data_IF_397865208026
#
_entry.id   IF_397865208026
#
_cell.length_a   1.000
_cell.length_b   1.000
_cell.length_c   1.000
_cell.angle_alpha   90.00
_cell.angle_beta   90.00
_cell.angle_gamma   90.00
#
_symmetry.space_group_name_H-M   'P 1'
#
loop_
_entity.id
_entity.type
_entity.pdbx_description
1 polymer ?
#
# COMPACT_ATOMS: atom_id res chain seq x y z
N UNK A 1 -4.05 -12.68 7.17
CA UNK A 1 -4.36 -13.83 6.45
C UNK A 1 -3.16 -14.63 5.64
N UNK A 2 -1.96 -14.07 4.37
CA UNK A 2 -1.82 -14.54 3.93
C UNK A 2 -0.38 -13.52 3.79
N UNK A 3 0.94 -13.68 4.28
CA UNK A 3 2.13 -12.53 4.28
C UNK A 3 2.48 -12.49 2.65
N UNK A 4 2.59 -14.33 2.06
CA UNK A 4 3.32 -14.12 0.73
C UNK A 4 2.30 -12.92 -0.28
N UNK A 5 0.57 -13.07 -0.30
CA UNK A 5 -0.19 -12.27 -0.93
C UNK A 5 -0.07 -10.79 -0.69
N UNK A 6 0.23 -10.32 1.05
CA UNK A 6 0.52 -9.07 1.19
C UNK A 6 1.92 -8.58 0.64
N UNK A 7 3.04 -9.24 0.51
CA UNK A 7 4.09 -9.08 -0.36
C UNK A 7 4.48 -8.88 -1.38
N UNK A 8 3.63 -9.48 -1.96
CA UNK A 8 3.20 -10.01 -4.02
C UNK A 8 2.58 -8.46 -4.27
N UNK A 9 1.68 -7.69 -3.62
CA UNK A 9 0.63 -6.28 -3.45
C UNK A 9 1.03 -5.68 -3.45
N UNK A 10 2.18 -5.52 -2.26
CA UNK A 10 3.05 -4.05 -2.36
C UNK A 10 4.33 -3.75 -2.56
N UNK A 11 4.61 -5.29 -3.67
CA UNK A 11 5.91 -5.29 -4.64
C UNK A 11 5.06 -4.87 -5.74
N UNK A 12 3.95 -5.35 -6.44
CA UNK A 12 3.24 -4.82 -7.40
C UNK A 12 2.56 -3.27 -7.66
N UNK A 13 2.64 -3.04 -6.17
CA UNK A 13 2.21 -1.34 -6.11
C UNK A 13 3.29 -0.36 -6.36
N UNK A 14 4.33 -0.73 -5.60
CA UNK A 14 5.68 -0.07 -5.66
C UNK A 14 6.24 -0.26 -7.02
N UNK A 15 5.87 -1.12 -8.04
CA UNK A 15 6.50 -0.90 -9.10
C UNK A 15 5.32 -0.13 -10.48
N UNK A 16 4.44 -0.08 -10.21
CA UNK A 16 3.15 0.75 -9.87
C UNK A 16 3.59 2.34 -10.56
N UNK A 17 3.76 2.68 -8.91
CA UNK A 17 4.39 3.75 -8.88
C UNK A 17 5.85 4.33 -9.07
N UNK A 18 6.46 2.97 -9.30
CA UNK A 18 7.97 3.27 -10.02
C UNK A 18 7.38 3.62 -11.51
N UNK A 19 6.93 2.80 -12.12
CA UNK A 19 6.43 2.87 -14.06
C UNK A 19 5.67 4.20 -14.29
N UNK A 20 4.87 4.82 -13.20
CA UNK A 20 4.17 5.59 -13.87
C UNK A 20 4.68 7.47 -12.80
N UNK A 21 5.94 7.44 -12.03
CA UNK A 21 5.99 8.60 -11.01
C UNK A 21 7.55 8.39 -11.76
N UNK A 22 8.35 7.62 -11.56
CA UNK A 22 10.02 7.43 -11.85
C UNK A 22 10.51 7.39 -10.73
N UNK A 23 10.02 7.40 -9.15
CA UNK A 23 10.11 7.31 -7.92
C UNK A 23 9.74 5.96 -7.30
N UNK A 24 10.71 5.67 -6.74
CA UNK A 24 10.88 3.99 -5.60
C UNK A 24 10.11 4.41 -4.68
N UNK A 25 9.14 3.84 -3.78
CA UNK A 25 8.66 4.23 -3.00
C UNK A 25 9.04 4.54 -1.42
N UNK A 26 9.14 5.22 -0.63
CA UNK A 26 10.04 4.80 0.70
C UNK A 26 9.56 4.92 2.25
N UNK A 27 8.25 5.31 2.13
CA UNK A 27 6.98 5.43 3.10
C UNK A 27 6.10 4.52 2.29
N UNK A 28 5.27 4.10 3.60
CA UNK A 28 4.43 2.93 3.16
C UNK A 28 2.85 3.31 4.25
N UNK A 29 1.85 3.23 3.30
CA UNK A 29 0.46 3.68 3.45
C UNK A 29 -0.29 2.90 2.87
N UNK A 30 -0.73 1.89 4.40
CA UNK A 30 -1.60 0.86 3.69
C UNK A 30 -3.04 1.53 3.49
N UNK A 31 -3.71 0.39 2.73
CA UNK A 31 -5.49 0.81 2.55
C UNK A 31 -5.94 1.17 3.86
N UNK A 32 -6.82 2.11 3.75
CA UNK A 32 -7.93 2.33 5.73
C UNK A 32 -6.89 2.78 6.80
N UNK A 33 -5.08 2.89 6.47
CA UNK A 33 -4.19 2.81 7.45
C UNK A 33 -4.59 1.95 8.61
N UNK A 34 -4.45 0.71 7.90
CA UNK A 34 -4.82 -0.54 8.85
C UNK A 34 -2.72 -0.63 8.91
N UNK A 35 -2.66 -0.65 10.27
CA UNK A 35 -1.40 -0.76 10.62
C UNK A 35 -1.73 -1.84 12.26
N UNK A 36 -0.38 -2.24 12.00
CA UNK A 36 -0.18 -3.04 13.49
C UNK A 36 1.87 -3.23 13.32
N UNK A 37 2.26 -3.37 14.66
CA UNK A 37 3.93 -3.55 15.02
C UNK A 37 4.68 -4.76 14.06
N UNK A 38 3.23 -5.78 13.78
CA UNK A 38 3.42 -7.07 12.48
C UNK A 38 3.69 -6.42 11.63
N UNK A 39 3.06 -5.31 10.74
CA UNK A 39 2.98 -4.80 9.57
C UNK A 39 4.23 -4.08 9.21
N UNK A 40 4.39 -3.82 10.34
CA UNK A 40 5.82 -2.94 10.29
C UNK A 40 7.37 -3.64 10.18
N UNK A 41 6.84 -4.66 10.90
CA UNK A 41 8.10 -5.55 10.58
C UNK A 41 8.24 -5.56 9.29
N UNK A 42 7.16 -6.46 8.60
CA UNK A 42 7.47 -7.21 6.99
C UNK A 42 7.49 -5.71 6.39
N UNK A 43 6.88 -4.53 6.64
CA UNK A 43 7.76 -3.64 5.06
C UNK A 43 9.05 -3.08 5.36
N UNK A 44 9.68 -3.14 6.58
CA UNK A 44 10.99 -2.77 7.00
C UNK A 44 11.52 -4.15 6.38
N UNK A 45 11.69 -5.19 6.31
CA UNK A 45 11.78 -6.23 5.34
C UNK A 45 11.99 -5.77 4.41
N UNK A 46 10.92 -5.39 3.25
CA UNK A 46 10.50 -4.80 1.96
C UNK A 46 11.90 -3.51 1.88
N UNK A 47 11.93 -2.92 2.83
CA UNK A 47 12.82 -1.83 2.66
C UNK A 47 12.49 -0.44 2.75
N UNK A 48 11.21 -0.74 3.30
CA UNK A 48 10.32 0.92 3.50
C UNK A 48 11.51 1.42 4.74
N UNK A 49 11.17 2.47 4.77
CA UNK A 49 12.04 3.69 5.93
C UNK A 49 11.11 4.10 6.80
N UNK A 50 9.52 3.87 6.78
CA UNK A 50 8.44 4.72 7.50
C UNK A 50 7.39 3.75 6.94
N UNK A 51 6.15 4.30 7.82
CA UNK A 51 4.93 4.01 8.17
C UNK A 51 3.93 4.73 8.23
N UNK A 52 2.84 5.62 7.80
CA UNK A 52 1.72 6.47 8.06
C UNK A 52 0.73 5.35 8.57
N UNK A 53 0.23 5.53 10.10
CA UNK A 53 -0.76 5.22 10.93
C UNK A 53 -1.77 6.21 11.29
N UNK A 54 -3.00 5.62 11.50
CA UNK A 54 -3.87 6.28 12.40
C UNK A 54 -3.27 7.09 13.65
N UNK A 55 -3.47 8.30 14.14
CA UNK A 55 -3.46 8.76 15.22
C UNK A 55 -4.44 8.35 16.24
N UNK A 56 -4.91 7.11 16.61
CA UNK A 56 -5.36 6.35 17.80
C UNK A 56 -5.34 6.74 19.03
N UNK A 57 -6.32 7.74 19.87
CA UNK A 57 -5.97 7.78 20.79
C UNK A 57 -5.67 7.14 21.43
N UNK A 58 -6.33 5.89 21.71
CA UNK A 58 -6.27 4.27 22.50
C UNK A 58 -4.50 3.84 22.67
N UNK A 59 -4.11 4.11 21.13
CA UNK A 59 -2.48 4.05 20.99
C UNK A 59 -1.88 5.38 21.41
N UNK A 60 -2.00 6.53 21.30
CA UNK A 60 -1.52 7.56 21.82
C UNK A 60 -1.27 7.76 22.87
N UNK A 61 -2.29 7.31 23.45
CA UNK A 61 -2.20 7.55 25.16
C UNK A 61 -2.18 9.26 25.49
N UNK A 62 -1.22 9.22 26.34
CA UNK A 62 -1.00 11.03 26.39
C UNK A 62 -0.02 11.25 25.39
N UNK A 63 0.59 10.61 24.11
CA UNK A 63 1.81 11.35 23.16
C UNK A 63 0.74 12.01 22.26
N UNK A 64 1.51 12.75 21.47
CA UNK A 64 0.29 13.39 20.47
C UNK A 64 0.81 13.03 18.84
N UNK A 65 -0.10 13.11 18.26
CA UNK A 65 -0.46 12.81 16.81
C UNK A 65 1.58 13.23 15.76
N UNK A 66 1.70 14.91 16.63
CA UNK A 66 2.25 15.94 15.80
C UNK A 66 3.90 15.84 16.26
N UNK A 67 4.08 14.06 16.58
CA UNK A 67 5.73 13.70 16.33
C UNK A 67 5.75 12.62 15.58
N UNK A 68 6.74 12.21 15.26
CA UNK A 68 7.06 11.04 14.53
C UNK A 68 7.30 9.69 15.96
N UNK A 69 7.51 8.61 15.75
CA UNK A 69 7.79 7.54 16.61
C UNK A 69 8.76 6.28 15.74
N UNK A 70 9.70 6.05 16.67
CA UNK A 70 10.21 4.23 16.11
C UNK A 70 9.22 3.78 16.70
N UNK A 71 9.30 2.13 15.44
CA UNK A 71 8.77 1.42 15.85
C UNK A 71 9.54 0.61 16.92
N UNK A 72 8.93 -0.72 17.55
CA UNK A 72 9.17 -0.83 19.29
C UNK A 72 10.89 -1.86 18.47
N UNK A 73 11.18 -2.74 17.11
CA UNK A 73 11.60 -4.02 17.16
C UNK A 73 12.33 -3.59 15.80
N UNK A 74 11.89 -2.61 14.96
CA UNK A 74 13.05 -2.16 13.70
C UNK A 74 13.43 -0.77 13.30
N UNK A 75 13.96 -0.63 12.65
CA UNK A 75 14.35 0.36 12.05
C UNK A 75 13.37 1.47 11.16
N UNK A 76 12.10 1.87 12.12
CA UNK A 76 10.96 2.39 10.80
C UNK A 76 10.25 3.00 11.78
N UNK A 77 10.33 4.19 11.05
CA UNK A 77 9.69 5.74 11.59
C UNK A 77 8.16 5.48 11.54
N UNK A 78 7.43 6.27 12.43
CA UNK A 78 6.16 6.08 12.16
C UNK A 78 5.26 7.55 12.34
N UNK A 79 4.54 7.73 11.45
CA UNK A 79 3.57 9.05 11.43
C UNK A 79 2.32 9.03 11.64
N UNK A 80 2.24 9.12 12.75
CA UNK A 80 0.64 9.46 13.11
C UNK A 80 -0.33 9.97 12.54
N UNK A 81 -1.41 9.90 11.87
CA UNK A 81 -1.81 11.09 10.93
C UNK A 81 -3.05 12.10 12.49
N UNK A 82 -2.93 13.17 12.31
CA UNK A 82 -3.64 14.14 12.52
C UNK A 82 -5.19 13.93 12.87
N UNK A 83 -5.81 12.97 13.84
CA UNK A 83 -7.68 12.58 13.58
C UNK A 83 -8.33 13.72 13.43
N UNK A 84 -7.92 14.23 14.36
CA UNK A 84 -9.14 15.97 14.87
C UNK A 84 -8.90 17.00 13.61
N UNK A 85 -7.39 17.24 13.10
CA UNK A 85 -7.45 18.44 12.40
C UNK A 85 -7.44 17.24 10.36
N UNK A 86 -7.57 16.01 10.50
CA UNK A 86 -7.88 15.66 9.62
C UNK A 86 -9.36 15.36 9.23
N UNK A 87 -10.12 15.06 10.52
CA UNK A 87 -11.87 14.98 10.23
C UNK A 87 -12.93 16.87 10.13
N UNK A 88 -11.62 17.41 10.81
CA UNK A 88 -12.20 18.88 10.67
C UNK A 88 -12.59 18.96 9.58
N UNK A 89 -11.72 18.85 7.96
CA UNK A 89 -11.56 19.26 6.72
C UNK A 89 -12.92 17.89 6.14
N UNK A 90 -13.00 16.44 6.86
CA UNK A 90 -12.88 15.39 5.83
C UNK A 90 -14.50 14.99 6.02
N UNK A 91 -15.29 15.59 7.55
CA UNK A 91 -16.25 15.43 7.49
C UNK A 91 -17.04 16.66 8.46
N UNK A 92 -16.37 17.65 8.90
CA UNK A 92 -17.02 18.76 9.85
C UNK A 92 -16.87 20.33 8.93
N UNK A 93 -16.46 19.79 7.84
CA UNK A 93 -16.02 21.27 6.81
C UNK A 93 -17.58 21.95 6.56
N UNK A 94 -18.63 20.83 5.65
CA UNK A 94 -19.88 20.90 5.54
C UNK A 94 -21.00 20.86 6.82
N UNK A 95 -20.50 20.84 7.87
CA UNK A 95 -21.27 20.64 8.82
C UNK A 95 -21.73 22.03 9.91
N UNK A 96 -23.22 22.77 9.58
CA UNK A 96 -23.36 24.40 9.99
C UNK A 96 -23.34 24.14 11.54
N UNK A 97 -23.81 23.01 11.99
CA UNK A 97 -24.20 22.89 13.29
C UNK A 97 -22.80 22.43 14.05
N UNK A 98 -21.45 22.52 13.50
CA UNK A 98 -20.37 22.71 14.25
C UNK A 98 -19.95 24.13 14.51
N UNK A 99 -19.02 24.15 15.87
CA UNK A 99 -19.38 25.41 16.64
C UNK A 99 -18.20 26.11 16.25
N UNK A 100 -17.20 25.38 15.35
CA UNK A 100 -16.20 25.94 14.24
C UNK A 100 -16.22 26.01 13.00
N UNK A 101 -17.57 26.56 12.94
CA UNK A 101 -18.30 26.49 11.11
C UNK A 101 -18.26 27.91 11.24
N UNK A 102 -17.93 28.65 10.16
CA UNK A 102 -16.79 27.71 8.59
C UNK A 102 -15.85 27.88 8.98
N UNK A 103 -15.31 26.69 8.43
CA UNK A 103 -14.02 26.19 8.10
C UNK A 103 -13.37 27.17 7.18
N UNK A 104 -12.11 27.82 7.63
CA UNK A 104 -11.68 28.83 6.76
C UNK A 104 -10.31 28.26 5.99
N UNK A 105 -9.59 28.77 5.13
CA UNK A 105 -8.21 28.23 5.19
C UNK A 105 -6.86 29.11 6.31
N UNK A 106 -7.51 30.23 6.86
CA UNK A 106 -6.54 30.73 7.66
C UNK A 106 -6.97 30.37 9.00
N UNK A 107 -7.92 30.38 9.63
CA UNK A 107 -8.44 29.67 10.35
C UNK A 107 -7.67 28.32 10.81
N UNK A 108 -7.91 27.04 9.58
CA UNK A 108 -7.25 26.13 10.02
C UNK A 108 -5.40 26.04 9.85
N UNK A 109 -5.22 27.07 9.15
CA UNK A 109 -3.85 27.32 9.08
C UNK A 109 -3.01 27.98 10.80
N UNK A 110 -3.67 28.59 11.50
CA UNK A 110 -3.51 29.08 12.23
C UNK A 110 -3.82 28.10 13.73
N UNK A 111 -4.65 27.19 13.24
CA UNK A 111 -4.74 26.21 14.31
C UNK A 111 -3.56 25.22 14.21
N UNK A 112 -2.76 24.85 12.99
CA UNK A 112 -1.40 24.57 12.39
C UNK A 112 -0.20 25.06 13.04
N UNK A 113 -0.60 26.56 12.78
CA UNK A 113 0.67 27.44 13.37
C UNK A 113 0.67 27.34 14.70
N UNK A 114 -0.38 27.12 15.56
CA UNK A 114 -0.68 27.58 17.05
C UNK A 114 -0.36 25.88 17.62
N UNK A 115 0.71 24.85 16.87
CA UNK A 115 0.62 23.69 17.47
C UNK A 115 1.78 24.09 18.87
N UNK A 116 1.71 23.01 19.81
CA UNK A 116 2.62 23.16 21.00
C UNK A 116 4.00 23.29 20.71
N UNK A 117 4.63 23.87 21.69
CA UNK A 117 5.82 24.36 21.93
C UNK A 117 6.80 22.47 21.59
N UNK A 118 7.85 22.51 20.88
CA UNK A 118 8.05 20.41 20.14
C UNK A 118 7.45 20.74 19.48
N UNK A 119 6.37 20.31 19.21
CA UNK A 119 5.40 19.27 18.21
C UNK A 119 5.96 20.35 16.62
N UNK A 120 6.43 19.26 15.97
CA UNK A 120 7.44 19.78 14.79
C UNK A 120 6.65 19.28 13.24
N UNK A 121 5.73 18.88 13.35
CA UNK A 121 4.64 19.01 12.23
C UNK A 121 3.37 17.94 12.41
N UNK A 122 2.85 18.08 11.28
CA UNK A 122 0.93 17.57 11.09
C UNK A 122 0.89 16.46 10.50
N UNK A 123 0.41 15.41 10.24
CA UNK A 123 -0.01 14.64 9.27
C UNK A 123 -1.50 15.03 8.64
N UNK A 124 -2.01 15.41 8.10
CA UNK A 124 -3.20 15.45 7.31
C UNK A 124 -3.64 14.31 6.56
N UNK A 125 -4.60 13.43 6.69
CA UNK A 125 -5.17 12.46 5.34
C UNK A 125 -6.53 12.35 5.45
N UNK A 126 -6.88 12.33 4.39
CA UNK A 126 -8.34 12.15 4.19
C UNK A 126 -8.54 11.24 2.97
N UNK A 127 -9.46 10.63 2.56
CA UNK A 127 -9.79 10.20 1.05
C UNK A 127 -10.20 11.48 0.15
N UNK A 128 -10.50 11.18 -1.20
CA UNK A 128 -10.66 11.90 -2.40
C UNK A 128 -11.99 12.49 -1.96
N UNK A 129 -12.82 11.33 -1.68
CA UNK A 129 -14.64 11.80 -1.26
C UNK A 129 -14.55 12.43 -0.54
N UNK A 130 -13.60 13.38 0.37
CA UNK A 130 -13.80 14.66 0.90
C UNK A 130 -13.84 15.88 0.11
N UNK A 131 -13.44 16.05 -1.01
CA UNK A 131 -13.72 16.65 -1.87
C UNK A 131 -14.55 16.35 -3.48
N UNK A 132 -15.25 16.78 -2.98
CA UNK A 132 -16.35 16.91 -3.94
C UNK A 132 -17.72 15.82 -3.05
N UNK A 133 -17.70 14.64 -3.05
CA UNK A 133 -18.65 14.16 -2.54
C UNK A 133 -19.43 13.98 -0.94
N UNK A 134 -18.46 14.19 0.32
CA UNK A 134 -18.69 14.61 1.27
C UNK A 134 -18.66 16.14 1.69
N UNK A 135 -17.97 16.65 0.81
CA UNK A 135 -18.18 18.30 0.81
C UNK A 135 -18.40 18.77 -0.35
N UNK A 136 -19.25 18.89 -0.91
CA UNK A 136 -19.92 19.11 -2.52
C UNK A 136 -19.21 20.74 -2.92
N UNK A 137 -19.06 20.98 -3.83
CA UNK A 137 -18.17 22.33 -4.74
C UNK A 137 -19.09 23.21 -4.43
N UNK A 138 -20.40 23.65 -3.98
CA UNK A 138 -21.28 24.84 -2.99
C UNK A 138 -20.65 24.98 -1.73
N UNK A 139 -20.43 23.73 -1.04
CA UNK A 139 -19.46 24.10 0.44
C UNK A 139 -18.32 25.03 0.32
N UNK A 140 -18.06 25.41 -0.83
CA UNK A 140 -16.73 26.17 -0.71
C UNK A 140 -15.25 25.43 -0.44
N UNK A 141 -15.19 24.14 -0.65
CA UNK A 141 -13.72 23.06 -0.03
C UNK A 141 -13.35 23.25 -0.98
N UNK A 142 -13.36 23.65 -2.48
CA UNK A 142 -12.28 23.75 -3.34
C UNK A 142 -11.80 24.92 -3.37
N UNK A 143 -12.14 25.97 -3.00
CA UNK A 143 -11.27 27.43 -2.34
C UNK A 143 -10.67 27.36 -1.56
N UNK A 144 -11.15 26.83 -0.21
CA UNK A 144 -10.37 26.29 1.10
C UNK A 144 -8.93 25.68 0.57
N UNK A 145 -9.20 24.74 -0.16
CA UNK A 145 -7.50 24.20 -0.77
C UNK A 145 -6.99 25.03 -1.33
N UNK A 146 -7.72 25.92 -2.40
CA UNK A 146 -7.03 26.78 -3.17
C UNK A 146 -6.29 27.75 -2.72
N UNK A 147 -6.99 28.51 -1.12
CA UNK A 147 -5.81 29.53 -0.57
C UNK A 147 -5.92 28.99 0.94
N UNK A 148 -5.62 27.21 1.10
CA UNK A 148 -4.39 26.97 2.17
C UNK A 148 -3.11 27.36 1.72
N UNK A 149 -2.30 26.53 0.74
CA UNK A 149 -1.02 27.08 0.51
C UNK A 149 -0.67 28.65 0.39
N UNK A 150 -1.30 29.44 0.36
CA UNK A 150 -1.19 30.96 0.74
C UNK A 150 -1.31 31.40 1.68
N UNK A 151 -1.99 30.76 2.67
CA UNK A 151 -1.88 30.87 4.62
C UNK A 151 -1.03 30.43 5.11
N UNK A 152 -0.97 29.17 4.66
CA UNK A 152 0.54 28.34 5.28
C UNK A 152 1.38 29.32 4.33
N UNK A 153 1.84 29.65 3.18
CA UNK A 153 3.04 31.15 3.59
C UNK A 153 3.44 31.84 3.78
N UNK A 154 2.22 32.48 4.22
CA UNK A 154 1.69 33.74 5.50
C UNK A 154 2.30 33.64 6.37
N UNK A 155 1.96 32.18 7.47
CA UNK A 155 2.47 31.66 8.47
C UNK A 155 3.43 31.00 8.79
N UNK A 156 4.45 30.54 7.42
CA UNK A 156 5.73 30.40 7.58
C UNK A 156 5.46 28.30 7.85
N UNK A 157 4.13 27.99 7.81
CA UNK A 157 4.18 26.76 6.95
C UNK A 157 4.09 26.07 6.02
N UNK A 158 5.39 24.75 6.56
CA UNK A 158 5.90 24.08 5.02
C UNK A 158 5.06 23.37 5.13
N UNK A 159 4.64 23.00 3.54
CA UNK A 159 4.46 20.98 2.92
C UNK A 159 5.18 20.50 2.51
N UNK A 160 5.40 19.30 3.11
CA UNK A 160 6.77 18.21 3.11
C UNK A 160 6.12 16.94 2.95
N UNK A 161 7.08 16.32 2.42
CA UNK A 161 6.58 14.99 2.28
C UNK A 161 6.93 14.14 3.37
N UNK A 162 6.13 12.63 3.20
CA UNK A 162 6.64 11.68 4.39
C UNK A 162 8.08 11.23 4.38
N UNK A 163 9.05 11.15 3.11
CA UNK A 163 10.29 11.12 3.64
C UNK A 163 11.00 11.80 3.68
N UNK A 164 10.98 13.35 3.47
CA UNK A 164 11.36 14.26 3.94
C UNK A 164 11.34 14.93 5.71
N UNK A 165 10.07 14.70 6.19
CA UNK A 165 9.82 14.26 7.60
C UNK A 165 10.49 13.19 8.78
N UNK A 166 10.90 12.11 7.93
CA UNK A 166 11.52 11.44 8.22
C UNK A 166 12.89 11.27 8.04
N UNK A 167 13.65 12.48 7.13
CA UNK A 167 15.02 12.79 6.65
C UNK A 167 15.17 13.59 7.82
N UNK A 168 14.52 14.57 8.78
CA UNK A 168 14.19 15.60 9.75
C UNK A 168 14.31 15.16 10.72
N UNK A 169 13.11 13.83 10.73
CA UNK A 169 12.71 13.60 12.02
C UNK A 169 14.02 13.50 13.36
N UNK A 170 14.01 13.83 14.34
CA UNK A 170 15.04 13.84 16.14
C UNK A 170 14.54 13.39 16.93
N UNK A 171 13.32 12.75 16.87
CA UNK A 171 12.60 11.50 18.04
C UNK A 171 12.55 10.83 17.84
N UNK A 172 13.15 9.64 18.99
CA UNK A 172 13.60 8.69 19.20
C UNK A 172 12.34 7.82 19.96
N UNK A 173 11.41 8.64 20.30
CA UNK A 173 10.13 8.45 21.46
C UNK A 173 10.11 7.02 20.34
N UNK A 174 9.64 5.90 21.69
CA UNK A 174 8.68 3.93 20.60
C UNK A 174 7.17 4.61 20.41
N UNK A 175 6.57 4.04 19.53
CA UNK A 175 5.14 3.88 19.89
C UNK A 175 5.21 2.17 19.69
N UNK A 176 3.64 1.81 20.25
CA UNK A 176 3.34 0.47 20.07
C UNK A 176 2.40 0.11 19.65
N UNK A 177 2.00 -0.45 18.92
CA UNK A 177 0.38 -0.93 17.90
C UNK A 177 0.41 -2.39 17.96
N UNK A 178 0.66 -3.34 19.01
CA UNK A 178 0.32 -4.57 19.73
C UNK A 178 -1.02 -5.34 18.86
N UNK A 179 -2.31 -4.18 18.57
CA UNK A 179 -3.66 -4.57 17.94
C UNK A 179 -3.40 -4.03 16.70
N UNK A 180 -4.10 -4.58 15.76
CA UNK A 180 -4.22 -3.57 14.75
C UNK A 180 -5.02 -2.68 14.10
N UNK A 181 -4.68 -0.73 14.35
CA UNK A 181 -5.82 -0.39 13.94
C UNK A 181 -5.79 -0.14 12.98
N UNK A 182 -6.94 1.08 12.35
CA UNK A 182 -7.13 1.44 11.78
C UNK A 182 -7.75 3.15 11.38
N UNK A 183 -8.12 3.62 9.97
CA UNK A 183 -8.93 5.29 10.70
C UNK A 183 -10.18 5.21 10.33
N UNK A 184 -11.02 3.98 10.36
CA UNK A 184 -12.28 3.89 10.21
C UNK A 184 -12.96 3.53 11.51
N UNK A 185 -14.20 4.39 11.57
CA UNK A 185 -15.40 4.30 13.13
C UNK A 185 -14.56 5.22 14.11
N UNK A 186 -14.96 4.88 15.01
CA UNK A 186 -15.08 5.58 16.27
C UNK A 186 -13.18 4.79 17.27
N UNK A 187 -13.98 3.21 17.08
CA UNK A 187 -12.59 2.35 17.50
C UNK A 187 -11.55 2.51 17.60
N UNK A 188 -11.43 2.87 15.77
CA UNK A 188 -9.87 2.60 15.21
C UNK A 188 -9.25 1.33 15.12
N UNK A 189 -10.20 0.35 14.91
CA UNK A 189 -9.92 -0.86 14.88
C UNK A 189 -9.90 -1.62 13.59
N UNK A 190 -10.19 -2.79 13.32
CA UNK A 190 -10.60 -3.37 11.81
C UNK A 190 -12.02 -4.36 11.91
N UNK A 191 -12.50 -3.89 13.06
CA UNK A 191 -14.24 -4.30 13.22
C UNK A 191 -15.16 -3.61 12.11
N UNK A 192 -14.57 -3.15 10.98
CA UNK A 192 -15.32 -2.62 9.96
C UNK A 192 -15.66 -3.66 8.54
N UNK A 193 -14.57 -4.41 9.01
CA UNK A 193 -14.17 -5.61 7.74
C UNK A 193 -13.76 -6.66 8.28
N UNK A 194 -13.85 -7.27 9.75
CA UNK A 194 -13.90 -8.49 9.92
C UNK A 194 -14.14 -8.34 11.81
N UNK A 195 -15.91 -7.48 12.09
CA UNK A 195 -16.16 -7.35 13.30
C UNK A 195 -17.54 -8.58 13.24
N UNK A 196 -17.45 -9.83 12.70
CA UNK A 196 -18.76 -10.53 12.50
C UNK A 196 -18.82 -11.57 11.98
N UNK A 197 -19.41 -12.79 12.31
CA UNK A 197 -19.03 -14.16 11.53
C UNK A 197 -19.16 -14.07 9.60
N UNK A 198 -19.81 -13.43 9.39
CA UNK A 198 -20.24 -13.23 8.01
C UNK A 198 -18.67 -12.69 7.85
N UNK A 199 -18.45 -11.72 7.98
CA UNK A 199 -16.99 -11.33 7.06
C UNK A 199 -16.01 -12.00 7.64
N UNK A 200 -15.97 -12.68 9.12
CA UNK A 200 -14.86 -13.39 9.24
C UNK A 200 -14.89 -14.99 8.43
N UNK A 201 -16.08 -15.43 8.06
CA UNK A 201 -16.93 -16.58 7.29
C UNK A 201 -16.01 -16.64 5.89
N UNK A 202 -16.17 -15.46 5.19
CA UNK A 202 -16.07 -14.80 3.80
C UNK A 202 -14.31 -14.98 3.39
N UNK A 203 -13.71 -14.01 4.67
CA UNK A 203 -12.07 -14.08 4.99
C UNK A 203 -11.49 -15.15 4.99
N UNK A 204 -12.12 -16.69 6.14
CA UNK A 204 -11.75 -17.45 6.05
C UNK A 204 -11.31 -18.51 4.40
N UNK A 205 -13.01 -18.31 4.03
CA UNK A 205 -13.06 -19.34 2.79
C UNK A 205 -12.16 -18.62 1.55
N UNK A 206 -11.84 -17.50 1.44
CA UNK A 206 -10.85 -16.71 0.46
C UNK A 206 -9.52 -17.42 0.88
N UNK A 207 -8.88 -17.01 1.57
CA UNK A 207 -7.62 -17.51 1.97
C UNK A 207 -7.40 -18.74 2.09
N UNK A 208 -8.30 -19.91 2.22
CA UNK A 208 -7.91 -21.17 2.34
C UNK A 208 -7.75 -21.22 1.07
N UNK A 209 -7.39 -20.87 -0.20
CA UNK A 209 -7.20 -21.13 -1.40
C UNK A 209 -6.00 -20.49 -1.81
N UNK A 210 -5.64 -19.83 -1.27
CA UNK A 210 -4.71 -18.99 -1.60
C UNK A 210 -3.26 -19.43 -2.27
N UNK A 211 -2.56 -20.61 -1.65
CA UNK A 211 -2.03 -21.31 -1.83
C UNK A 211 -1.92 -22.13 -3.79
N UNK A 212 -3.15 -22.55 -3.89
CA UNK A 212 -3.74 -22.99 -4.93
C UNK A 212 -3.18 -21.81 -6.05
N UNK A 213 -4.37 -21.09 -5.99
CA UNK A 213 -4.32 -19.53 -6.80
C UNK A 213 -3.28 -19.15 -7.35
N UNK A 214 -2.14 -19.62 -6.67
CA UNK A 214 -0.99 -19.23 -6.27
C UNK A 214 -0.49 -19.58 -7.79
N UNK A 215 -0.70 -21.03 -8.02
CA UNK A 215 0.07 -22.08 -9.00
C UNK A 215 -0.91 -22.31 -9.92
N UNK A 216 -1.75 -21.29 -9.91
CA UNK A 216 -2.77 -21.40 -11.41
C UNK A 216 -2.56 -20.50 -12.13
N UNK A 217 -2.54 -20.78 -13.62
CA UNK A 217 -1.78 -20.24 -15.06
C UNK A 217 -2.94 -19.28 -15.21
N UNK A 218 -4.15 -19.26 -14.97
CA UNK A 218 -5.54 -19.38 -15.67
C UNK A 218 -5.44 -17.89 -15.07
N UNK A 219 -5.13 -16.79 -15.87
CA UNK A 219 -4.93 -15.35 -15.95
C UNK A 219 -6.79 -14.75 -15.14
N UNK A 220 -7.52 -15.30 -15.91
CA UNK A 220 -9.11 -15.19 -15.41
C UNK A 220 -9.19 -15.33 -13.56
N UNK A 221 -8.30 -16.21 -13.19
CA UNK A 221 -8.72 -17.28 -11.76
C UNK A 221 -7.73 -15.88 -11.45
N UNK A 222 -6.31 -15.65 -11.83
CA UNK A 222 -5.54 -14.54 -10.72
C UNK A 222 -6.13 -12.90 -11.18
N UNK A 223 -6.89 -12.68 -11.89
CA UNK A 223 -7.75 -11.14 -11.56
C UNK A 223 -8.75 -11.63 -10.72
N UNK A 224 -9.89 -12.68 -10.73
CA UNK A 224 -10.96 -12.16 -10.06
C UNK A 224 -10.34 -12.65 -8.38
N UNK A 225 -8.94 -13.03 -8.13
CA UNK A 225 -8.53 -13.11 -6.72
C UNK A 225 -8.22 -11.94 -5.85
N UNK A 226 -7.79 -11.11 -7.30
CA UNK A 226 -7.28 -10.09 -6.86
C UNK A 226 -8.71 -9.00 -6.69
N UNK A 227 -9.59 -9.38 -7.23
CA UNK A 227 -10.81 -8.31 -6.78
C UNK A 227 -11.37 -8.65 -5.75
N UNK A 228 -11.26 -10.33 -5.27
CA UNK A 228 -12.37 -11.22 -4.46
C UNK A 228 -11.41 -10.26 -2.88
N UNK A 229 -10.39 -10.17 -3.09
CA UNK A 229 -9.76 -9.46 -2.05
C UNK A 229 -9.78 -7.84 -1.34
N UNK A 230 -10.61 -7.15 -2.23
CA UNK A 230 -10.94 -5.79 -2.12
C UNK A 230 -11.71 -5.67 -1.22
N UNK A 231 -10.95 -4.62 0.29
CA UNK A 231 -11.54 -4.64 1.09
C UNK A 231 -12.86 -4.07 1.37
N UNK A 232 -13.58 -3.57 0.43
CA UNK A 232 -15.43 -2.99 -0.20
C UNK A 232 -15.66 -4.05 -0.09
N UNK A 233 -15.65 -5.61 -0.25
CA UNK A 233 -16.48 -7.15 0.00
C UNK A 233 -17.01 -7.03 1.29
N UNK A 234 -15.83 -6.84 2.20
CA UNK A 234 -16.06 -7.32 3.58
C UNK A 234 -16.89 -6.03 4.11
N UNK A 235 -16.48 -4.69 3.94
CA UNK A 235 -16.67 -3.55 4.52
C UNK A 235 -18.33 -3.35 4.19
N UNK A 236 -18.82 -3.84 3.08
CA UNK A 236 -20.37 -4.00 2.92
C UNK A 236 -21.02 -4.85 3.70
N UNK A 237 -20.56 -5.85 4.29
CA UNK A 237 -20.63 -7.17 4.91
C UNK A 237 -20.86 -6.67 6.80
N UNK A 238 -20.37 -5.78 6.82
CA UNK A 238 -20.38 -5.19 8.18
C UNK A 238 -21.94 -4.53 9.02
N UNK A 239 -22.21 -5.17 9.47
CA UNK A 239 -23.89 -4.72 10.69
C UNK A 239 -23.26 -3.61 11.71
N UNK A 240 -22.00 -3.11 11.96
CA UNK A 240 -22.35 -2.37 12.99
C UNK A 240 -23.09 -0.61 12.55
N UNK A 241 -23.09 -0.45 11.50
CA UNK A 241 -24.21 0.96 11.15
C UNK A 241 -25.68 0.57 10.10
N UNK A 242 -25.64 -1.14 10.39
CA UNK A 242 -27.05 -1.27 9.57
C UNK A 242 -28.11 -1.06 11.00
N UNK A 243 -28.01 -0.75 11.86
CA UNK A 243 -29.21 -0.54 13.20
C UNK A 243 -29.77 1.38 12.62
N UNK A 244 -28.65 1.90 12.28
CA UNK A 244 -28.71 2.81 12.28
C UNK A 244 -29.75 3.88 11.02
N UNK A 245 -30.37 3.02 10.60
CA UNK A 245 -31.01 3.32 8.89
C UNK A 245 -30.36 4.01 7.68
N UNK A 246 -28.89 4.24 7.75
CA UNK A 246 -28.27 4.44 7.10
C UNK A 246 -27.66 3.24 6.11
N UNK A 247 -28.39 3.53 4.81
CA UNK A 247 -27.87 2.27 3.75
C UNK A 247 -26.47 2.83 3.11
N UNK A 248 -25.98 3.75 3.63
CA UNK A 248 -24.72 4.55 3.12
C UNK A 248 -23.44 3.29 3.46
N UNK A 249 -23.38 2.53 4.81
CA UNK A 249 -22.44 1.09 4.18
C UNK A 249 -22.58 0.08 3.55
N UNK A 250 -23.57 0.01 3.30
CA UNK A 250 -24.08 -1.79 2.55
C UNK A 250 -23.21 -1.21 1.08
N UNK A 251 -23.05 0.06 0.00
CA UNK A 251 -22.56 0.13 -1.45
C UNK A 251 -24.05 -0.18 -1.80
N UNK A 252 -23.72 -0.65 -2.93
CA UNK A 252 -24.70 -1.41 -3.96
C UNK A 252 -25.99 -2.06 -3.32
N UNK A 253 -25.78 -2.80 -2.20
CA UNK A 253 -26.73 -4.05 -1.75
C UNK A 253 -27.41 -2.92 -0.30
N UNK A 254 -29.06 -4.05 -0.23
CA UNK A 254 -29.91 -4.02 0.17
C UNK A 254 -29.49 -3.81 1.94
N UNK A 255 -28.69 -4.42 2.20
CA UNK A 255 -28.20 -5.48 3.61
C UNK A 255 -26.92 -5.92 3.57
N UNK A 256 -26.24 -5.78 4.77
CA UNK A 256 -24.86 -6.65 4.77
C UNK A 256 -25.05 -8.20 4.38
N UNK A 257 -26.19 -8.83 4.51
CA UNK A 257 -26.31 -10.23 4.80
C UNK A 257 -27.03 -10.58 2.92
N UNK A 258 -27.15 -9.61 2.44
CA UNK A 258 -27.29 -9.85 0.97
C UNK A 258 -25.80 -9.50 -0.08
N UNK A 259 -24.92 -8.67 0.70
CA UNK A 259 -23.68 -8.45 0.23
C UNK A 259 -23.00 -9.66 0.52
N UNK A 260 -22.68 -10.05 1.90
CA UNK A 260 -22.65 -11.43 1.97
C UNK A 260 -23.30 -12.94 0.97
N UNK A 261 -24.15 -13.13 0.67
CA UNK A 261 -24.78 -14.08 -0.19
C UNK A 261 -24.59 -13.88 -1.95
N UNK A 262 -24.11 -12.35 -1.78
CA UNK A 262 -23.81 -11.90 -3.56
C UNK A 262 -21.94 -12.43 -3.49
N UNK A 263 -21.39 -12.13 -2.90
CA UNK A 263 -19.77 -12.54 -2.10
C UNK A 263 -19.44 -13.84 -2.61
N UNK A 264 -20.65 -14.59 -1.29
CA UNK A 264 -20.23 -16.07 -1.50
C UNK A 264 -20.47 -16.90 -2.53
N UNK A 265 -22.16 -16.63 -3.34
CA UNK A 265 -21.64 -16.98 -4.66
C UNK A 265 -20.57 -16.83 -5.73
N UNK A 266 -20.42 -15.54 -5.62
CA UNK A 266 -19.46 -14.98 -6.74
C UNK A 266 -17.88 -16.42 -6.27
N UNK A 267 -17.40 -16.09 -4.79
CA UNK A 267 -16.72 -17.34 -4.05
C UNK A 267 -16.65 -18.92 -4.72
N UNK A 268 -18.05 -19.27 -4.60
CA UNK A 268 -18.17 -20.45 -4.84
C UNK A 268 -17.73 -21.35 -5.99
N UNK A 269 -18.15 -20.05 -7.10
CA UNK A 269 -17.61 -20.50 -8.54
C UNK A 269 -16.38 -20.18 -8.60
N UNK A 270 -15.80 -19.16 -7.97
CA UNK A 270 -14.08 -18.83 -7.83
C UNK A 270 -13.49 -20.61 -7.59
N UNK A 271 -13.75 -20.55 -6.33
CA UNK A 271 -13.28 -21.85 -5.75
C UNK A 271 -13.01 -23.18 -6.70
N UNK A 272 -14.80 -23.13 -7.10
CA UNK A 272 -15.04 -24.53 -8.07
C UNK A 272 -13.64 -24.26 -9.48
N UNK A 273 -13.11 -23.24 -9.78
CA UNK A 273 -12.69 -23.15 -10.95
C UNK A 273 -11.30 -23.43 -10.55
N UNK A 274 -10.93 -23.09 -8.96
CA UNK A 274 -9.77 -23.36 -8.66
C UNK A 274 -9.53 -24.86 -8.63
N UNK A 275 -11.21 -25.94 -8.12
CA UNK A 275 -10.34 -26.97 -7.35
C UNK A 275 -10.35 -27.90 -8.82
N UNK A 276 -11.13 -27.31 -9.88
CA UNK A 276 -10.72 -28.09 -11.41
C UNK A 276 -9.72 -27.99 -11.94
N UNK A 277 -8.43 -27.00 -11.57
CA UNK A 277 -7.27 -26.90 -11.83
C UNK A 277 -6.24 -27.72 -10.68
N UNK A 278 -6.74 -27.69 -9.62
CA UNK A 278 -6.01 -28.43 -8.55
C UNK A 278 -6.52 -29.16 -7.52
N UNK A 279 -7.39 -30.00 -7.66
CA UNK A 279 -8.44 -30.86 -6.47
C UNK A 279 -7.70 -31.37 -5.51
N UNK A 280 -8.23 -31.02 -4.57
CA UNK A 280 -7.93 -31.18 -2.53
C UNK A 280 -8.17 -32.72 -2.36
N UNK A 281 -8.93 -33.38 -3.25
CA UNK A 281 -8.75 -34.83 -2.96
C UNK A 281 -7.70 -36.14 -2.13
N UNK A 282 -7.89 -36.52 -1.58
CA UNK A 282 -6.88 -37.38 -1.06
C UNK A 282 -6.12 -38.14 -1.98
N UNK A 283 -6.74 -38.88 -3.40
CA UNK A 283 -5.48 -39.13 -4.29
C UNK A 283 -4.81 -38.38 -4.94
N UNK A 284 -4.68 -37.64 -4.58
CA UNK A 284 -3.60 -36.09 -4.61
C UNK A 284 -2.65 -35.52 -3.96
N UNK A 285 -2.24 -36.35 -3.09
CA UNK A 285 -0.86 -36.51 -1.87
C UNK A 285 -0.50 -35.62 -2.38
N UNK A 286 0.34 -36.81 -4.00
CA UNK A 286 1.80 -36.57 -4.22
C UNK A 286 1.78 -34.65 -5.12
N UNK A 287 0.91 -34.82 -5.55
CA UNK A 287 0.42 -33.10 -6.30
C UNK A 287 0.58 -32.10 -5.34
N UNK A 288 -0.39 -32.59 -4.17
CA UNK A 288 -0.01 -31.43 -2.75
C UNK A 288 1.47 -31.25 -2.11
N UNK A 289 2.13 -32.65 -2.29
CA UNK A 289 3.40 -32.53 -2.40
C UNK A 289 4.42 -31.93 -3.05
N UNK A 290 4.12 -32.11 -4.08
CA UNK A 290 5.02 -31.37 -5.51
C UNK A 290 4.56 -29.84 -5.16
N UNK A 291 3.03 -29.52 -4.76
CA UNK A 291 2.86 -28.17 -4.77
C UNK A 291 3.94 -27.24 -3.61
N UNK A 292 3.66 -27.97 -2.35
CA UNK A 292 4.35 -27.33 -1.10
C UNK A 292 5.78 -27.34 -1.63
N UNK A 293 6.35 -27.66 -2.86
CA UNK A 293 7.93 -28.41 -2.74
C UNK A 293 8.02 -26.88 -3.77
N UNK A 294 7.68 -27.02 -5.15
CA UNK A 294 7.49 -25.95 -6.03
C UNK A 294 7.09 -24.05 -5.07
N UNK A 295 6.17 -23.85 -4.30
CA UNK A 295 5.94 -23.14 -3.26
C UNK A 295 7.04 -22.58 -2.16
N UNK A 296 7.76 -23.71 -1.73
CA UNK A 296 9.09 -23.24 -1.63
C UNK A 296 10.35 -22.98 -2.13
N UNK A 297 10.15 -23.35 -3.28
CA UNK A 297 11.68 -22.95 -4.20
C UNK A 297 11.13 -21.99 -4.15
N UNK A 298 10.02 -21.25 -4.95
CA UNK A 298 9.65 -19.76 -5.57
C UNK A 298 9.85 -18.90 -4.19
N UNK A 299 9.83 -19.33 -3.01
CA UNK A 299 9.66 -18.32 -1.66
C UNK A 299 11.70 -18.23 -1.52
N UNK A 300 12.12 -19.80 -1.95
CA UNK A 300 14.03 -19.28 -2.05
C UNK A 300 14.29 -18.47 -3.14
N UNK A 301 13.88 -18.25 -4.33
CA UNK A 301 14.44 -17.82 -5.71
C UNK A 301 14.11 -16.39 -5.15
N UNK A 302 12.67 -15.98 -4.42
CA UNK A 302 12.65 -14.76 -4.54
C UNK A 302 13.77 -13.99 -3.36
N UNK A 303 14.38 -14.75 -2.16
CA UNK A 303 15.53 -14.45 -1.13
C UNK A 303 16.70 -14.45 -2.00
N UNK A 304 16.65 -15.43 -2.47
CA UNK A 304 17.82 -15.28 -3.80
C UNK A 304 18.17 -14.06 -4.43
N UNK A 305 17.26 -13.71 -5.50
CA UNK A 305 17.10 -12.64 -6.04
C UNK A 305 17.35 -11.55 -5.18
N UNK A 306 16.67 -11.05 -4.24
CA UNK A 306 16.64 -10.38 -3.48
C UNK A 306 18.06 -9.76 -2.68
N UNK A 307 18.77 -11.10 -2.32
CA UNK A 307 20.18 -11.18 -1.96
C UNK A 307 21.31 -10.79 -3.35
N UNK A 308 20.80 -11.38 -4.41
CA UNK A 308 21.60 -11.31 -5.23
C UNK A 308 21.61 -9.49 -6.07
N UNK A 309 20.49 -9.02 -5.32
CA UNK A 309 20.12 -7.49 -6.02
C UNK A 309 20.76 -6.64 -4.81
N UNK A 310 20.87 -6.76 -3.56
CA UNK A 310 21.59 -6.40 -2.33
C UNK A 310 22.90 -6.66 -2.80
N UNK A 311 23.84 -7.47 -3.11
CA UNK A 311 24.73 -7.96 -3.17
C UNK A 311 25.50 -6.92 -4.89
N UNK A 312 24.78 -6.97 -5.99
CA UNK A 312 25.09 -6.34 -6.95
C UNK A 312 24.85 -4.99 -6.87
N UNK A 313 24.08 -4.51 -5.66
CA UNK A 313 23.85 -2.47 -5.01
C UNK A 313 25.31 -2.54 -4.40
N UNK A 314 25.51 -3.66 -3.65
CA UNK A 314 26.94 -3.13 -2.78
C UNK A 314 28.49 -3.14 -3.50
N UNK A 315 28.68 -3.20 -4.62
CA UNK A 315 29.43 -3.25 -6.07
C UNK A 315 29.41 -2.11 -6.97
N UNK A 316 30.34 -1.24 -5.75
CA UNK A 316 30.89 0.42 -6.39
C UNK A 316 31.32 -0.60 -7.56
N UNK A 317 31.63 0.45 -8.96
CA UNK A 317 32.15 -0.20 -10.12
C UNK A 317 33.78 0.09 -9.77
N UNK A 318 34.06 -0.76 -10.22
CA UNK A 318 35.75 -0.82 -10.26
C UNK A 318 36.26 -0.09 -11.22
N UNK A 319 36.69 1.01 -10.91
CA UNK A 319 37.28 2.01 -11.99
C UNK A 319 38.30 0.72 -12.97
N UNK A 320 38.09 1.00 -14.14
CA UNK A 320 38.50 0.30 -14.84
C UNK A 320 40.25 0.45 -15.32
N UNK A 321 40.68 -0.22 -14.50
CA UNK A 321 42.58 0.27 -15.05
C UNK A 321 42.55 -0.27 -16.61
N UNK A 322 43.24 1.08 -17.12
CA UNK A 322 43.91 1.43 -17.98
C UNK A 322 44.81 -0.09 -18.58
N UNK A 323 44.48 -0.88 -19.74
CA UNK A 323 45.23 -2.15 -20.16
C UNK A 323 46.37 -1.58 -20.61
N UNK A 324 47.79 -1.34 -20.92
CA UNK A 324 48.72 -1.28 -21.39
C UNK A 324 49.19 -1.89 -22.81
N UNK A 325 48.85 -0.79 -23.66
CA UNK A 325 49.36 -1.15 -24.76
C UNK A 325 50.32 -2.40 -25.10
N UNK A 326 49.50 -3.49 -26.06
CA UNK A 326 50.10 -4.34 -27.10
C UNK A 326 51.06 -3.71 -28.41
N UNK A 327 52.40 -4.80 -28.29
CA UNK A 327 53.28 -4.18 -29.45
C UNK A 327 53.05 -4.66 -30.65
N UNK A 328 53.12 -3.53 -31.51
CA UNK A 328 52.96 -3.35 -33.56
C UNK A 328 53.55 -4.70 -33.66
N UNK A 329 53.03 -5.75 -34.56
CA UNK A 329 53.99 -6.48 -35.12
C UNK A 329 54.07 -6.00 -36.59
N UNK A 330 54.61 -6.70 -37.46
CA UNK A 330 55.63 -5.98 -38.41
C UNK A 330 54.58 -6.48 -39.15
N UNK A 331 54.53 -5.71 -40.96
CA UNK A 331 53.94 -6.17 -41.79
C UNK A 331 54.61 -7.56 -42.80
N UNK A 332 54.01 -8.24 -43.71
CA UNK A 332 53.92 -8.04 -45.03
C UNK A 332 53.84 -9.81 -45.47
N UNK A 333 53.55 -10.70 -46.43
CA UNK A 333 52.75 -9.64 -47.99
C UNK A 333 52.11 -10.18 -48.22
N UNK A 334 51.61 -9.70 -49.82
CA UNK A 334 50.67 -10.16 -50.66
C UNK A 334 50.66 -11.28 -51.42
N UNK A 335 49.45 -11.56 -51.69
CA UNK A 335 49.55 -12.71 -52.75
C UNK A 335 48.31 -12.39 -53.78
N UNK A 336 48.43 -12.45 -54.76
CA UNK A 336 47.23 -11.67 -56.30
C UNK A 336 46.28 -12.80 -56.69
N UNK A 337 45.18 -12.33 -57.53
CA UNK A 337 44.06 -12.82 -58.08
C UNK A 337 43.16 -13.83 -57.93
N UNK A 338 42.32 -14.25 -58.74
CA UNK A 338 41.54 -13.61 -59.97
C UNK A 338 40.22 -13.17 -60.05
N UNK A 339 39.76 -12.70 -60.80
CA UNK A 339 38.43 -12.37 -61.07
C UNK A 339 37.76 -13.56 -61.91
N UNK A 340 36.28 -13.22 -61.86
CA UNK A 340 35.07 -13.63 -63.07
C UNK A 340 33.65 -13.42 -62.62
N UNK A 341 33.10 -12.87 -62.94
CA UNK A 341 32.29 -12.41 -63.60
C UNK A 341 31.32 -12.58 -64.18
N UNK A 342 29.85 -11.85 -64.22
CA UNK A 342 29.10 -12.34 -65.19
C UNK A 342 28.12 -12.76 -64.84
N UNK A 343 26.71 -13.21 -64.87
CA UNK A 343 26.00 -11.75 -65.09
C UNK A 343 24.48 -12.71 -65.17
N UNK A 344 23.47 -11.08 -65.20
CA UNK A 344 21.87 -11.16 -65.34
C UNK A 344 20.65 -12.75 -65.26
N UNK A 345 19.70 -12.64 -65.00
CA UNK A 345 18.58 -11.46 -65.62
C UNK A 345 17.22 -11.98 -64.87
N UNK A 346 16.74 -10.79 -64.57
CA UNK A 346 15.10 -10.86 -64.87
C UNK A 346 14.09 -12.59 -64.97
N UNK A 347 12.98 -11.79 -63.84
CA UNK A 347 11.83 -11.87 -64.27
C UNK A 347 11.05 -12.11 -62.87
#
# INVERSE_FOLDING_TARGET
YDENEFKAQVKRHSQKIESLFGQTPKVFCNTELIYSDEIGEYISKLGFKGALLEGARHILGWKSANYTYKHPYVDLTLLPRNTEMSDNIAFRFSNWGWDQYPLTADKYINWVADMKDGEDFMVVGMNYGALGINNHADSGIFEFFKALPYQAMIKKVNFMTPSEVIAKSKNDDVLTTGEPISWADEEKDLSAWNGNDLQGEALQKLYAVSERVRLCTDRAIKYDWLNLQACDNFYYMSTKHFAGNTTAHTGPYESPYEAFMNYMNILSDFLQRVDEQYPTTIDNEELNSLLKTINNQESQIVELEEEIAKLKAGKKPAKAKEEPAAPKAKAEPKAKKAAAAKKTTKK
#
